data_IF_614461832045
#
_entry.id   IF_614461832045
#
_cell.length_a   1.000
_cell.length_b   1.000
_cell.length_c   1.000
_cell.angle_alpha   90.00
_cell.angle_beta   90.00
_cell.angle_gamma   90.00
#
_symmetry.space_group_name_H-M   'P 1'
#
loop_
_entity.id
_entity.type
_entity.pdbx_description
1 polymer ?
#
# COMPACT_ATOMS: atom_id res chain seq x y z
N UNK A 1 -24.65 36.32 -34.59
CA UNK A 1 -23.87 35.27 -34.50
C UNK A 1 -22.35 34.72 -33.73
N UNK A 2 -22.67 34.70 -32.18
CA UNK A 2 -20.88 34.36 -32.02
C UNK A 2 -20.63 33.26 -32.26
N UNK A 3 -19.74 32.86 -33.18
CA UNK A 3 -18.75 31.50 -33.12
C UNK A 3 -18.19 31.40 -32.07
N UNK A 4 -18.86 30.32 -30.98
CA UNK A 4 -18.58 29.96 -30.01
C UNK A 4 -16.93 29.94 -30.00
N UNK A 5 -16.18 30.20 -29.43
CA UNK A 5 -14.86 29.52 -29.21
C UNK A 5 -14.94 27.69 -28.99
N UNK A 6 -14.17 27.29 -29.95
CA UNK A 6 -14.25 25.72 -29.93
C UNK A 6 -13.58 25.48 -28.68
N UNK A 7 -13.34 25.61 -27.54
CA UNK A 7 -12.47 25.16 -25.98
C UNK A 7 -11.73 23.65 -26.49
N UNK A 8 -10.63 23.90 -26.17
CA UNK A 8 -9.71 23.42 -26.73
C UNK A 8 -8.94 22.44 -25.31
N UNK A 9 -9.96 21.18 -24.87
CA UNK A 9 -9.97 20.66 -23.58
C UNK A 9 -8.58 20.06 -23.17
N UNK A 10 -8.07 19.75 -24.88
CA UNK A 10 -6.77 18.92 -24.22
C UNK A 10 -5.81 20.22 -23.82
N UNK A 11 -5.65 20.69 -24.81
CA UNK A 11 -4.78 22.00 -24.28
C UNK A 11 -5.00 22.77 -22.96
N UNK A 12 -6.30 22.67 -22.52
CA UNK A 12 -6.29 23.47 -21.34
C UNK A 12 -5.41 21.99 -20.33
N UNK A 13 -6.34 20.80 -20.60
CA UNK A 13 -5.83 19.85 -19.59
C UNK A 13 -4.30 19.83 -19.24
N UNK A 14 -3.13 19.99 -20.55
CA UNK A 14 -1.92 20.04 -20.43
C UNK A 14 -1.08 21.49 -19.32
N UNK A 15 -2.06 22.42 -19.90
CA UNK A 15 -1.60 23.48 -19.32
C UNK A 15 -2.48 23.75 -18.32
N UNK A 16 -3.23 22.50 -17.19
CA UNK A 16 -3.92 23.36 -15.96
C UNK A 16 -3.43 23.80 -14.80
N UNK A 17 -1.98 23.28 -14.66
CA UNK A 17 -1.04 23.63 -13.56
C UNK A 17 -1.57 25.64 -13.20
N UNK A 18 -1.57 26.12 -14.69
CA UNK A 18 -1.36 27.48 -14.74
C UNK A 18 -2.51 27.96 -14.37
N UNK A 19 -3.69 27.52 -14.52
CA UNK A 19 -4.92 27.60 -13.93
C UNK A 19 -4.90 27.73 -12.56
N UNK A 20 -4.48 26.41 -11.94
CA UNK A 20 -4.65 26.27 -10.44
C UNK A 20 -3.88 27.52 -9.81
N UNK A 21 -2.70 27.45 -10.43
CA UNK A 21 -2.11 28.59 -9.77
C UNK A 21 -2.14 30.26 -9.69
N UNK A 22 -3.01 30.27 -10.61
CA UNK A 22 -3.32 31.52 -10.84
C UNK A 22 -5.22 31.48 -10.22
N UNK A 23 -5.36 30.56 -9.54
CA UNK A 23 -7.04 30.06 -8.53
C UNK A 23 -7.79 30.53 -9.40
N UNK A 24 -7.90 30.01 -10.78
CA UNK A 24 -9.67 30.68 -11.96
C UNK A 24 -10.00 29.21 -12.49
N UNK A 25 -9.86 27.87 -11.97
CA UNK A 25 -10.53 26.91 -12.14
C UNK A 25 -11.85 26.86 -12.18
N UNK A 26 -12.48 27.17 -11.11
CA UNK A 26 -13.80 27.03 -10.65
C UNK A 26 -14.72 28.92 -10.84
N UNK A 27 -13.53 29.94 -11.29
CA UNK A 27 -13.90 30.74 -11.86
C UNK A 27 -14.33 31.00 -13.15
N UNK A 28 -13.59 30.47 -14.43
CA UNK A 28 -13.91 30.63 -15.80
C UNK A 28 -14.21 29.14 -16.37
N UNK A 29 -14.21 28.30 -15.42
CA UNK A 29 -14.63 26.91 -15.89
C UNK A 29 -16.02 26.44 -15.38
N UNK A 30 -16.93 26.05 -16.23
CA UNK A 30 -18.28 25.47 -15.72
C UNK A 30 -18.15 24.13 -15.56
N UNK A 31 -18.62 23.66 -14.28
CA UNK A 31 -18.48 22.23 -13.80
C UNK A 31 -18.30 21.32 -14.90
N UNK A 32 -19.24 21.38 -15.85
CA UNK A 32 -19.37 20.25 -17.21
C UNK A 32 -17.61 20.32 -18.28
N UNK A 33 -17.43 21.47 -18.06
CA UNK A 33 -15.99 21.43 -18.76
C UNK A 33 -14.94 21.21 -17.70
N UNK A 34 -15.16 21.34 -16.10
CA UNK A 34 -13.88 20.96 -15.36
C UNK A 34 -13.78 19.44 -15.67
N UNK A 35 -15.42 19.03 -15.62
CA UNK A 35 -15.20 17.75 -15.66
C UNK A 35 -14.16 16.87 -16.90
N UNK A 36 -14.23 17.43 -18.00
CA UNK A 36 -13.80 16.99 -18.79
C UNK A 36 -12.35 17.04 -19.08
N UNK A 37 -11.78 18.36 -18.82
CA UNK A 37 -10.11 18.47 -18.21
C UNK A 37 -9.77 17.64 -17.62
N UNK A 38 -10.60 17.45 -16.00
CA UNK A 38 -9.98 16.84 -15.22
C UNK A 38 -10.06 15.10 -16.09
N UNK A 39 -10.70 14.64 -17.01
CA UNK A 39 -10.48 13.44 -17.23
C UNK A 39 -9.18 13.35 -18.19
N UNK A 40 -8.59 14.66 -18.64
CA UNK A 40 -7.38 14.72 -19.55
C UNK A 40 -6.25 14.99 -19.09
N UNK A 41 -6.26 15.72 -17.35
CA UNK A 41 -5.41 16.58 -16.64
C UNK A 41 -4.37 14.96 -16.04
N UNK A 42 -3.67 15.02 -16.11
CA UNK A 42 -2.45 14.52 -15.02
C UNK A 42 -1.85 15.56 -14.01
N UNK A 43 -2.19 15.49 -12.57
CA UNK A 43 -1.89 16.10 -11.58
C UNK A 43 -1.22 15.88 -10.28
N UNK A 44 0.28 16.27 -10.59
CA UNK A 44 0.85 16.15 -8.84
C UNK A 44 0.11 16.23 -7.61
N UNK A 45 0.09 15.49 -6.90
CA UNK A 45 -1.06 15.17 -5.62
C UNK A 45 -0.91 17.11 -5.06
N UNK A 46 0.10 17.79 -5.18
CA UNK A 46 0.09 19.12 -4.59
C UNK A 46 -0.85 19.94 -5.35
N UNK A 47 -1.19 19.47 -6.69
CA UNK A 47 -1.64 20.59 -7.43
C UNK A 47 -3.26 19.85 -7.22
N UNK A 48 -3.71 19.00 -7.11
CA UNK A 48 -4.79 18.69 -6.66
C UNK A 48 -5.20 19.50 -5.93
N UNK A 49 -4.17 19.03 -4.62
CA UNK A 49 -4.62 19.82 -3.33
C UNK A 49 -4.89 21.14 -3.55
N UNK A 50 -4.28 22.07 -4.36
CA UNK A 50 -4.76 23.45 -4.35
C UNK A 50 -5.71 23.32 -5.18
N UNK A 51 -5.77 22.54 -6.28
CA UNK A 51 -7.37 22.54 -6.97
C UNK A 51 -8.23 22.60 -6.02
N UNK A 52 -8.31 21.72 -5.37
CA UNK A 52 -9.25 21.21 -4.06
C UNK A 52 -9.66 22.64 -3.09
N UNK A 53 -8.61 22.64 -2.81
CA UNK A 53 -8.81 24.13 -1.64
C UNK A 53 -9.29 25.64 -2.25
N UNK A 54 -8.88 25.88 -3.32
CA UNK A 54 -9.39 27.31 -4.02
C UNK A 54 -11.11 26.70 -4.56
N UNK A 55 -11.58 25.45 -4.04
CA UNK A 55 -12.98 25.69 -4.56
C UNK A 55 -13.85 25.93 -3.45
N UNK A 56 -13.18 25.99 -2.52
CA UNK A 56 -14.08 26.85 -1.08
C UNK A 56 -13.62 28.33 -1.29
N UNK A 57 -14.59 29.75 -1.22
CA UNK A 57 -16.18 28.98 -0.90
C UNK A 57 -16.99 28.87 -2.20
N UNK A 58 -16.61 28.99 -3.56
CA UNK A 58 -17.36 28.72 -4.71
C UNK A 58 -18.25 27.69 -5.01
N UNK A 59 -17.55 26.21 -5.20
CA UNK A 59 -18.39 25.59 -5.48
C UNK A 59 -19.17 24.58 -4.23
N UNK A 60 -20.34 24.08 -4.43
CA UNK A 60 -21.03 23.00 -3.56
C UNK A 60 -19.77 21.62 -3.50
N UNK A 61 -19.92 21.00 -2.55
CA UNK A 61 -19.01 19.76 -1.99
C UNK A 61 -19.58 19.00 -3.20
N UNK A 62 -20.86 18.40 -3.69
CA UNK A 62 -21.29 17.62 -4.09
C UNK A 62 -21.02 18.05 -5.73
N UNK A 63 -21.32 19.30 -5.70
CA UNK A 63 -20.87 19.86 -7.37
C UNK A 63 -19.04 19.25 -7.59
N UNK A 64 -18.46 19.51 -6.49
CA UNK A 64 -17.21 19.72 -6.28
C UNK A 64 -16.62 17.95 -6.36
N UNK A 65 -16.87 17.39 -5.93
CA UNK A 65 -16.86 15.94 -6.48
C UNK A 65 -17.35 15.40 -7.79
N UNK A 66 -18.76 15.80 -7.60
CA UNK A 66 -18.90 15.25 -9.47
C UNK A 66 -17.85 15.71 -10.90
N UNK A 67 -16.93 16.88 -10.64
CA UNK A 67 -16.80 17.52 -11.60
C UNK A 67 -14.96 17.13 -11.60
N UNK A 68 -14.33 16.76 -10.51
CA UNK A 68 -12.80 16.45 -10.07
C UNK A 68 -12.62 14.96 -9.53
N UNK A 69 -13.52 13.95 -9.91
CA UNK A 69 -14.08 12.94 -9.48
C UNK A 69 -12.98 11.89 -10.62
N UNK A 70 -12.69 12.42 -11.71
CA UNK A 70 -12.16 11.86 -12.70
C UNK A 70 -10.73 12.11 -13.07
N UNK A 71 -9.68 13.07 -11.95
CA UNK A 71 -8.76 13.57 -12.16
C UNK A 71 -7.64 12.41 -12.08
N UNK A 72 -6.57 11.99 -12.45
CA UNK A 72 -5.40 11.35 -12.41
C UNK A 72 -4.45 11.86 -11.86
N UNK A 73 -4.41 10.99 -10.32
CA UNK A 73 -3.83 11.82 -9.42
C UNK A 73 -2.22 11.17 -9.41
N UNK A 74 -0.79 11.41 -9.51
CA UNK A 74 0.10 11.50 -8.95
C UNK A 74 0.94 11.19 -7.76
N UNK A 75 0.31 9.82 -6.90
CA UNK A 75 1.03 9.48 -5.48
C UNK A 75 2.14 9.19 -5.30
N UNK A 76 3.56 10.05 -4.85
CA UNK A 76 4.84 9.28 -4.55
C UNK A 76 5.10 8.60 -3.42
N UNK A 77 4.33 9.04 -2.54
CA UNK A 77 4.76 8.12 -1.06
C UNK A 77 3.35 8.27 -0.03
N UNK A 78 3.30 7.87 1.15
CA UNK A 78 2.56 7.52 1.91
C UNK A 78 1.64 9.01 2.01
N UNK A 79 2.63 10.08 2.45
CA UNK A 79 1.95 11.33 2.59
C UNK A 79 1.37 11.89 2.05
N UNK A 80 1.27 11.79 0.71
CA UNK A 80 0.37 12.09 -0.45
C UNK A 80 -0.85 11.41 -0.59
N UNK A 81 -0.95 9.91 -0.01
CA UNK A 81 -1.95 9.59 0.00
C UNK A 81 -2.87 10.21 1.13
N UNK A 82 -2.21 10.25 2.10
CA UNK A 82 -2.99 10.74 3.35
C UNK A 82 -3.39 11.98 3.32
N UNK A 83 -2.59 13.07 2.39
CA UNK A 83 -2.93 14.49 2.16
C UNK A 83 -4.23 14.38 1.31
N UNK A 84 -4.46 13.62 0.09
CA UNK A 84 -5.39 13.54 -0.94
C UNK A 84 -6.45 12.99 -0.07
N UNK A 85 -6.46 12.10 0.75
CA UNK A 85 -7.71 11.46 1.47
C UNK A 85 -8.40 12.52 2.75
N UNK A 86 -7.18 13.20 2.69
CA UNK A 86 -8.01 14.55 3.70
C UNK A 86 -8.27 15.68 2.76
N UNK A 87 -7.56 15.99 2.41
CA UNK A 87 -8.31 16.98 1.46
C UNK A 87 -9.77 16.73 0.83
N UNK A 88 -9.39 15.62 0.57
CA UNK A 88 -11.11 14.86 -0.28
C UNK A 88 -12.14 15.02 1.12
N UNK A 89 -11.59 14.57 2.08
CA UNK A 89 -12.64 14.54 3.33
C UNK A 89 -13.25 15.73 3.40
N UNK A 90 -12.15 16.65 3.70
CA UNK A 90 -12.23 18.49 4.43
C UNK A 90 -13.50 18.75 3.22
N UNK A 91 -13.18 18.74 1.68
CA UNK A 91 -13.75 19.97 0.57
C UNK A 91 -14.60 19.12 -0.01
N UNK A 92 -15.07 17.79 0.04
CA UNK A 92 -16.00 16.88 -0.48
C UNK A 92 -17.13 16.38 0.40
N UNK A 93 -16.42 16.96 1.83
CA UNK A 93 -17.60 15.94 3.37
C UNK A 93 -17.89 14.52 3.01
N UNK A 94 -17.05 13.92 2.84
CA UNK A 94 -16.96 12.56 2.80
C UNK A 94 -16.62 11.89 4.02
N UNK A 95 -17.58 11.70 4.83
CA UNK A 95 -17.17 10.74 6.66
C UNK A 95 -16.66 9.66 6.15
N UNK A 96 -16.89 8.95 5.41
CA UNK A 96 -16.40 7.23 5.53
C UNK A 96 -14.93 7.26 5.33
N UNK A 97 -14.29 8.32 4.89
CA UNK A 97 -13.10 8.43 4.96
C UNK A 97 -12.15 8.39 6.24
N UNK A 98 -13.34 8.91 7.52
CA UNK A 98 -12.41 9.08 9.09
C UNK A 98 -11.78 7.71 8.95
N UNK A 99 -12.15 6.70 9.41
CA UNK A 99 -11.72 5.09 9.34
C UNK A 99 -10.69 4.87 8.91
N UNK A 100 -10.49 5.06 7.41
CA UNK A 100 -9.35 4.71 6.24
C UNK A 100 -8.33 5.72 6.43
N UNK A 101 -8.57 7.18 6.82
CA UNK A 101 -7.54 7.93 7.41
C UNK A 101 -6.80 7.48 8.35
N UNK A 102 -7.61 6.93 9.25
CA UNK A 102 -7.31 6.56 10.74
C UNK A 102 -6.43 5.18 10.42
N UNK A 103 -6.24 4.44 10.07
CA UNK A 103 -6.78 3.32 9.31
C UNK A 103 -4.48 3.59 8.78
N UNK A 104 -4.94 4.55 7.89
CA UNK A 104 -3.36 4.60 7.23
C UNK A 104 -2.68 5.11 7.79
N UNK A 105 -3.01 6.40 8.98
CA UNK A 105 -1.82 7.02 9.45
C UNK A 105 -1.39 5.74 10.91
N UNK A 106 -2.27 4.85 11.38
CA UNK A 106 -1.33 4.31 12.19
C UNK A 106 -0.44 3.06 11.68
N UNK A 107 -0.91 2.42 10.54
CA UNK A 107 0.09 1.90 9.55
C UNK A 107 1.53 2.43 9.58
N UNK A 108 1.17 3.92 8.81
CA UNK A 108 2.50 4.52 8.80
C UNK A 108 3.37 4.65 9.85
N UNK A 109 2.81 4.83 10.82
CA UNK A 109 3.75 4.79 12.25
C UNK A 109 4.05 3.34 12.76
N UNK A 110 3.36 2.11 12.44
CA UNK A 110 3.95 1.07 12.42
C UNK A 110 5.55 1.00 11.39
N UNK A 111 5.42 1.40 10.34
CA UNK A 111 6.70 1.44 9.43
C UNK A 111 8.02 1.04 10.25
N UNK A 112 8.06 2.36 10.51
CA UNK A 112 9.59 2.98 11.77
C UNK A 112 10.10 1.93 12.07
N UNK A 113 8.84 1.54 13.02
CA UNK A 113 9.03 0.68 14.10
C UNK A 113 9.59 -0.98 13.56
N UNK A 114 8.88 -1.53 12.15
CA UNK A 114 9.72 -2.89 11.65
C UNK A 114 10.99 -2.06 10.81
N UNK A 115 11.41 -1.17 10.70
CA UNK A 115 12.77 -0.69 9.89
C UNK A 115 13.23 -0.70 10.86
N UNK A 116 13.38 -0.06 11.76
CA UNK A 116 14.60 -0.24 12.99
C UNK A 116 14.95 -1.81 13.50
N UNK A 117 13.83 -2.47 13.57
CA UNK A 117 14.47 -3.95 14.14
C UNK A 117 14.75 -4.93 12.49
N UNK A 118 14.54 -4.56 11.59
CA UNK A 118 14.83 -4.78 10.47
C UNK A 118 16.51 -4.35 10.29
N UNK A 119 16.83 -3.23 11.04
CA UNK A 119 18.36 -2.48 10.62
C UNK A 119 19.07 -3.02 11.73
N UNK A 120 18.77 -3.13 12.66
CA UNK A 120 19.19 -3.78 14.28
C UNK A 120 19.75 -5.42 13.78
N UNK A 121 18.55 -5.97 13.34
CA UNK A 121 18.97 -7.94 12.34
C UNK A 121 20.65 -7.38 11.49
N UNK A 122 20.05 -6.73 10.50
CA UNK A 122 21.38 -6.07 9.11
C UNK A 122 22.82 -6.13 10.20
N UNK A 123 22.74 -5.39 11.54
CA UNK A 123 23.92 -4.75 11.86
C UNK A 123 24.40 -6.03 12.99
N UNK A 124 23.40 -6.81 13.75
CA UNK A 124 23.92 -8.20 14.15
C UNK A 124 24.78 -9.08 13.31
N UNK A 125 24.03 -9.24 12.14
CA UNK A 125 24.40 -10.22 10.65
C UNK A 125 25.78 -10.06 10.49
N UNK A 126 26.01 -8.57 10.45
CA UNK A 126 27.12 -8.06 9.67
C UNK A 126 28.56 -8.43 11.06
N UNK A 127 28.75 -8.05 12.31
CA UNK A 127 28.89 -8.34 13.35
C UNK A 127 29.33 -9.47 13.64
N UNK A 128 28.43 -10.86 13.36
CA UNK A 128 28.84 -12.07 13.72
C UNK A 128 29.77 -12.53 12.05
N UNK A 129 29.59 -11.71 10.91
CA UNK A 129 29.79 -12.16 9.70
C UNK A 129 31.88 -11.63 9.83
N UNK A 130 31.99 -10.56 10.78
CA UNK A 130 33.25 -9.78 10.83
C UNK A 130 33.92 -10.22 12.40
N UNK A 131 33.29 -11.41 13.04
CA UNK A 131 34.66 -12.15 13.74
C UNK A 131 35.49 -13.36 12.92
N UNK A 132 36.95 -12.89 13.41
CA UNK A 132 38.01 -13.72 12.94
C UNK A 132 37.55 -15.40 13.24
N UNK A 133 37.68 -16.05 11.99
CA UNK A 133 37.25 -17.37 12.12
C UNK A 133 38.04 -18.39 13.45
N UNK A 134 37.83 -18.66 14.45
CA UNK A 134 38.34 -19.97 14.90
C UNK A 134 38.54 -21.40 13.98
N UNK A 135 39.54 -21.65 13.47
CA UNK A 135 40.31 -22.57 12.62
C UNK A 135 39.84 -22.48 11.32
N UNK A 136 40.74 -22.69 10.68
CA UNK A 136 40.02 -22.67 8.83
C UNK A 136 40.18 -24.37 8.86
N UNK A 137 38.93 -24.26 8.32
CA UNK A 137 38.34 -25.80 7.00
C UNK A 137 36.93 -26.03 7.57
N UNK A 138 35.94 -25.10 8.37
CA UNK A 138 34.75 -25.48 8.63
C UNK A 138 33.53 -24.85 7.72
N UNK A 139 34.08 -23.80 7.54
CA UNK A 139 33.13 -22.69 6.66
C UNK A 139 32.00 -23.25 5.93
N UNK A 140 32.30 -24.25 5.25
CA UNK A 140 31.42 -24.47 4.38
C UNK A 140 30.47 -25.31 4.50
N UNK A 141 30.78 -26.69 5.83
CA UNK A 141 29.91 -27.27 6.44
C UNK A 141 28.99 -27.06 7.76
N UNK A 142 29.80 -26.08 8.07
CA UNK A 142 28.74 -25.21 8.97
C UNK A 142 27.55 -24.22 7.99
N UNK A 143 27.72 -23.20 7.25
CA UNK A 143 26.48 -22.87 6.36
C UNK A 143 25.78 -23.85 6.09
N UNK A 144 26.13 -25.00 5.28
CA UNK A 144 25.18 -25.92 4.88
C UNK A 144 24.23 -26.85 6.12
N UNK A 145 24.76 -27.39 7.29
CA UNK A 145 24.53 -27.40 8.74
C UNK A 145 23.51 -26.29 9.10
N UNK A 146 23.91 -24.93 9.14
CA UNK A 146 23.15 -24.29 9.58
C UNK A 146 21.68 -24.15 8.95
N UNK A 147 21.97 -24.32 7.73
CA UNK A 147 20.83 -23.89 6.84
C UNK A 147 19.81 -24.96 6.98
N UNK A 148 20.50 -26.64 7.34
CA UNK A 148 19.80 -27.45 7.25
C UNK A 148 19.11 -27.77 8.75
N UNK A 149 19.76 -26.93 9.29
CA UNK A 149 19.17 -27.02 10.91
C UNK A 149 17.98 -26.30 10.99
N UNK A 150 18.10 -24.89 10.40
CA UNK A 150 16.67 -24.04 10.24
C UNK A 150 15.23 -24.82 9.80
N UNK A 151 16.05 -25.17 8.47
CA UNK A 151 15.10 -26.46 7.65
C UNK A 151 14.16 -27.06 8.94
N UNK A 152 15.17 -28.09 9.19
CA UNK A 152 14.44 -29.18 10.40
C UNK A 152 13.65 -28.72 11.21
N UNK A 153 14.19 -27.44 12.02
CA UNK A 153 13.32 -26.70 13.02
C UNK A 153 11.96 -26.45 12.38
N UNK A 154 11.81 -25.69 11.17
CA UNK A 154 10.61 -25.63 10.27
C UNK A 154 9.95 -26.71 9.95
N UNK A 155 10.89 -27.71 9.46
CA UNK A 155 9.62 -28.72 9.46
C UNK A 155 8.88 -29.58 10.61
N UNK A 156 9.59 -29.46 11.70
CA UNK A 156 9.15 -30.16 12.91
C UNK A 156 7.41 -28.91 13.48
N UNK A 157 8.26 -27.73 12.99
CA UNK A 157 6.72 -26.68 13.41
C UNK A 157 5.55 -27.23 11.94
N UNK A 158 5.71 -27.48 10.95
CA UNK A 158 4.88 -27.84 9.81
C UNK A 158 4.15 -29.00 10.37
N UNK A 159 5.36 -30.05 10.99
CA UNK A 159 4.78 -31.22 11.54
C UNK A 159 3.61 -31.47 12.53
N UNK A 160 3.98 -30.65 13.71
CA UNK A 160 3.37 -29.86 15.03
C UNK A 160 2.06 -29.53 14.58
N UNK A 161 2.39 -28.32 13.69
CA UNK A 161 0.68 -27.48 13.13
C UNK A 161 -0.26 -28.30 12.34
N UNK A 162 0.28 -29.11 11.51
CA UNK A 162 -0.50 -30.02 11.12
C UNK A 162 -1.19 -30.69 11.90
N UNK A 163 -1.17 -31.22 12.82
CA UNK A 163 -1.70 -31.66 14.14
C UNK A 163 -2.98 -30.72 15.30
N UNK A 164 -2.15 -29.47 15.01
CA UNK A 164 -3.30 -28.20 15.27
C UNK A 164 -4.52 -28.00 14.94
N UNK A 165 -5.03 -27.09 16.12
CA UNK A 165 -6.61 -26.53 15.59
C UNK A 165 -6.52 -25.39 15.40
N UNK A 166 -5.41 -25.43 16.28
CA UNK A 166 -5.53 -23.29 16.08
C UNK A 166 -4.68 -22.63 14.90
N UNK A 167 -6.04 -21.98 14.35
CA UNK A 167 -5.84 -21.36 12.91
C UNK A 167 -4.83 -19.83 13.19
N UNK A 168 -5.11 -19.49 14.10
CA UNK A 168 -4.36 -17.77 14.44
C UNK A 168 -2.91 -18.68 14.65
N UNK A 169 -2.05 -19.54 15.23
CA UNK A 169 -0.64 -19.67 15.24
C UNK A 169 -0.25 -20.56 14.08
N UNK A 170 -1.21 -20.97 12.92
CA UNK A 170 -0.76 -21.32 11.61
C UNK A 170 -0.46 -20.13 10.72
N UNK A 171 -1.44 -18.94 11.13
CA UNK A 171 -1.57 -17.69 9.82
C UNK A 171 -0.07 -17.15 10.55
N UNK A 172 0.37 -16.92 12.15
CA UNK A 172 1.47 -16.53 12.36
C UNK A 172 2.35 -17.52 12.21
N UNK A 173 2.78 -18.34 11.62
CA UNK A 173 4.01 -19.13 10.93
C UNK A 173 3.95 -19.06 9.41
N UNK A 174 3.20 -18.62 9.27
CA UNK A 174 2.80 -18.24 7.30
C UNK A 174 3.44 -16.93 6.99
N UNK A 175 2.86 -15.83 8.00
CA UNK A 175 3.71 -14.49 8.35
C UNK A 175 5.02 -14.64 8.68
N UNK A 176 5.36 -15.04 9.45
CA UNK A 176 7.33 -15.35 9.74
C UNK A 176 7.67 -15.87 8.18
N UNK A 177 7.17 -17.21 7.62
CA UNK A 177 8.02 -17.63 6.87
C UNK A 177 8.07 -16.21 5.71
N UNK A 178 7.01 -16.34 5.11
CA UNK A 178 7.20 -14.54 4.38
C UNK A 178 7.68 -13.63 4.24
N UNK A 179 7.92 -13.04 5.72
CA UNK A 179 8.87 -12.36 6.23
C UNK A 179 10.09 -12.78 6.02
N UNK A 180 10.64 -14.20 5.95
CA UNK A 180 12.37 -14.70 5.52
C UNK A 180 12.07 -14.50 3.86
N UNK A 181 11.43 -14.50 3.31
CA UNK A 181 11.34 -14.97 2.17
C UNK A 181 11.68 -16.41 2.05
N UNK A 182 11.31 -17.39 2.72
CA UNK A 182 11.46 -18.87 2.47
C UNK A 182 10.55 -19.60 2.05
N UNK A 183 10.30 -19.00 0.54
CA UNK A 183 9.53 -19.69 -0.33
C UNK A 183 9.30 -21.42 -0.02
N UNK A 184 10.34 -21.79 0.20
CA UNK A 184 10.50 -23.61 -0.09
C UNK A 184 9.52 -23.84 0.84
N UNK A 185 9.86 -23.54 2.45
CA UNK A 185 8.82 -24.10 3.35
C UNK A 185 7.28 -23.29 3.30
N UNK A 186 7.08 -22.66 2.65
CA UNK A 186 6.07 -21.93 2.60
C UNK A 186 5.19 -22.99 1.59
N UNK A 187 5.61 -23.38 0.73
CA UNK A 187 5.12 -23.92 -0.52
C UNK A 187 5.03 -25.98 0.41
N UNK A 188 6.15 -26.64 0.89
CA UNK A 188 6.21 -27.59 2.15
C UNK A 188 4.74 -27.14 2.81
N UNK A 189 4.67 -26.60 3.41
CA UNK A 189 3.33 -26.20 4.35
C UNK A 189 2.22 -26.11 3.78
N UNK A 190 1.85 -25.55 2.58
CA UNK A 190 1.23 -25.84 1.62
C UNK A 190 0.58 -27.15 1.32
N UNK A 191 1.64 -27.69 0.92
CA UNK A 191 1.79 -29.22 0.85
C UNK A 191 1.17 -30.39 1.79
N UNK A 192 1.83 -29.91 3.18
CA UNK A 192 1.15 -30.45 4.29
C UNK A 192 -0.02 -30.37 4.76
N UNK A 193 -0.91 -29.15 3.72
CA UNK A 193 -1.95 -28.85 4.10
C UNK A 193 -2.68 -28.19 5.05
N UNK A 194 -1.41 -27.12 5.80
CA UNK A 194 -1.91 -25.97 6.72
C UNK A 194 -2.82 -24.90 6.19
N UNK A 195 -2.32 -24.51 4.85
CA UNK A 195 -3.67 -23.78 4.48
C UNK A 195 -5.08 -23.64 4.58
N UNK A 196 -5.67 -25.23 4.79
CA UNK A 196 -6.88 -25.52 4.86
C UNK A 196 -7.12 -25.60 6.29
N UNK A 197 -6.36 -25.25 7.10
CA UNK A 197 -7.12 -24.71 8.36
C UNK A 197 -7.72 -23.46 8.40
N UNK A 198 -9.01 -23.56 9.32
CA UNK A 198 -9.96 -22.41 9.39
C UNK A 198 -10.07 -22.31 11.12
N UNK A 199 -10.87 -21.02 11.59
CA UNK A 199 -11.13 -20.98 12.75
C UNK A 199 -12.58 -21.65 13.08
N UNK A 200 -12.46 -22.69 14.02
CA UNK A 200 -13.62 -23.27 14.25
C UNK A 200 -14.80 -22.30 14.06
N UNK A 201 -15.72 -22.62 12.80
CA UNK A 201 -16.48 -21.97 12.94
C UNK A 201 -16.53 -20.97 11.19
N UNK A 202 -15.82 -21.28 10.55
CA UNK A 202 -15.74 -20.64 9.12
C UNK A 202 -15.46 -21.52 8.30
N UNK A 203 -16.14 -20.98 6.96
CA UNK A 203 -16.44 -22.35 6.07
C UNK A 203 -15.09 -21.89 4.85
N UNK A 204 -14.62 -22.83 3.88
CA UNK A 204 -13.73 -22.78 3.21
C UNK A 204 -13.37 -21.94 1.90
N UNK A 205 -14.33 -21.03 1.92
CA UNK A 205 -14.61 -20.20 0.51
C UNK A 205 -13.43 -19.25 0.38
N UNK A 206 -12.86 -18.85 0.99
CA UNK A 206 -12.43 -17.43 1.05
C UNK A 206 -10.80 -17.32 0.40
N UNK A 207 -9.79 -18.69 0.83
CA UNK A 207 -8.99 -18.88 0.61
C UNK A 207 -8.53 -18.95 -0.87
N UNK A 208 -9.49 -19.73 -1.27
CA UNK A 208 -9.57 -20.18 -3.18
C UNK A 208 -9.33 -18.82 -4.15
N UNK A 209 -9.11 -17.59 -3.58
CA UNK A 209 -9.38 -16.69 -4.88
C UNK A 209 -8.44 -15.40 -3.99
N UNK A 210 -7.57 -15.97 -3.54
CA UNK A 210 -6.31 -14.88 -3.31
C UNK A 210 -4.97 -15.36 -3.57
N UNK A 211 -4.89 -16.91 -3.94
CA UNK A 211 -3.86 -17.38 -5.38
C UNK A 211 -3.90 -17.57 -6.31
N UNK A 212 -5.03 -17.34 -7.02
CA UNK A 212 -5.02 -17.93 -8.20
C UNK A 212 -4.65 -16.75 -9.33
N UNK A 213 -4.23 -15.73 -8.69
CA UNK A 213 -4.09 -14.83 -9.76
C UNK A 213 -2.26 -14.82 -9.30
#
# INVERSE_FOLDING_TARGET
>A
MSHGLIQNYEYIANHIKDYIEENKIFSVFETQDIKKIMDLSQLATNDFVKLLKQSYPTIKPNKLYKCTRKANVSIQNFEDVISIFKTIKKYMKLRILDGVIDFLIHKQNEIPVCTAKNQKLQTELKTIQNQPPKSKKVTKVNLINAERTNDNEILAKISELKNCNDFETVYKFFDELSCQENRKMISKSCDEGLWTKIAAGESPFLIKRMYSM
#
